data_IF_460249144194
#
_entry.id   IF_460249144194
#
_cell.length_a   1.000
_cell.length_b   1.000
_cell.length_c   1.000
_cell.angle_alpha   90.00
_cell.angle_beta   90.00
_cell.angle_gamma   90.00
#
_symmetry.space_group_name_H-M   'P 1'
#
loop_
_entity.id
_entity.type
_entity.pdbx_description
1 polymer ?
#
# COMPACT_ATOMS: atom_id res chain seq x y z
N UNK A 1 15.61 6.28 1.41
CA UNK A 1 14.36 5.51 0.24
C UNK A 1 14.25 3.60 0.58
N UNK A 2 13.05 2.71 0.87
CA UNK A 2 13.32 1.95 1.27
C UNK A 2 12.79 0.90 -0.18
N UNK A 3 13.40 -0.21 -0.12
CA UNK A 3 12.92 -0.99 -1.34
C UNK A 3 11.64 -2.07 -0.36
N UNK A 4 10.47 -1.84 -1.41
CA UNK A 4 9.85 -2.71 -0.79
C UNK A 4 9.88 -4.26 -1.20
N UNK A 5 9.53 -5.24 -0.04
CA UNK A 5 9.52 -6.60 -0.76
C UNK A 5 7.96 -6.98 -0.23
N UNK A 6 7.54 -7.44 -1.44
CA UNK A 6 6.20 -7.61 -1.40
C UNK A 6 6.26 -9.34 -0.82
N UNK A 7 5.34 -10.12 0.17
CA UNK A 7 4.94 -11.72 0.03
C UNK A 7 4.13 -11.95 -0.53
N UNK A 8 4.15 -13.61 -0.72
CA UNK A 8 3.33 -14.35 -1.16
C UNK A 8 1.43 -13.85 -1.26
N UNK A 9 1.41 -13.75 0.56
CA UNK A 9 -0.15 -13.24 0.80
C UNK A 9 -0.21 -11.96 0.24
N UNK A 10 0.84 -11.28 0.20
CA UNK A 10 0.45 -9.85 -0.44
C UNK A 10 -0.19 -10.05 -1.70
N UNK A 11 0.42 -10.53 -2.61
CA UNK A 11 0.36 -10.67 -4.15
C UNK A 11 -0.76 -11.50 -4.27
N UNK A 12 -1.59 -12.21 -3.52
CA UNK A 12 -3.07 -13.15 -3.93
C UNK A 12 -3.99 -12.08 -3.30
N UNK A 13 -4.11 -10.52 -1.98
CA UNK A 13 -4.65 -10.06 -1.67
C UNK A 13 -5.18 -8.96 -2.67
N UNK A 14 -3.58 -8.75 -3.42
CA UNK A 14 -3.79 -7.80 -4.66
C UNK A 14 -4.33 -7.96 -5.62
N UNK A 15 -4.53 -9.19 -5.96
CA UNK A 15 -5.34 -10.06 -7.29
C UNK A 15 -6.65 -9.91 -6.64
N UNK A 16 -6.72 -10.50 -5.37
CA UNK A 16 -8.19 -10.25 -4.83
C UNK A 16 -8.93 -8.88 -4.91
N UNK A 17 -8.20 -7.95 -4.44
CA UNK A 17 -8.40 -6.73 -4.80
C UNK A 17 -9.17 -5.68 -6.09
N UNK A 18 -7.84 -6.38 -6.64
CA UNK A 18 -8.20 -6.65 -8.28
C UNK A 18 -9.72 -6.83 -8.78
N UNK A 19 -9.59 -8.33 -8.55
CA UNK A 19 -10.70 -8.84 -9.45
C UNK A 19 -12.24 -8.38 -8.79
N UNK A 20 -12.42 -7.49 -7.43
CA UNK A 20 -13.03 -6.85 -6.61
C UNK A 20 -13.61 -5.60 -7.04
N UNK A 21 -12.52 -5.15 -8.05
CA UNK A 21 -12.77 -3.79 -8.63
C UNK A 21 -12.55 -2.23 -7.91
N UNK A 22 -11.88 -2.53 -6.56
CA UNK A 22 -11.16 -1.63 -5.99
C UNK A 22 -9.83 -1.23 -6.28
N UNK A 23 -9.92 0.17 -6.44
CA UNK A 23 -9.26 1.20 -6.66
C UNK A 23 -7.68 0.87 -6.15
N UNK A 24 -7.07 0.20 -6.66
CA UNK A 24 -5.39 0.25 -6.73
C UNK A 24 -4.39 1.42 -6.25
N UNK A 25 -4.50 2.24 -7.24
CA UNK A 25 -3.80 3.74 -7.11
C UNK A 25 -4.08 4.10 -5.73
N UNK A 26 -4.76 3.97 -4.88
CA UNK A 26 -5.48 4.55 -3.42
C UNK A 26 -3.77 3.52 -2.76
N UNK A 27 -3.66 2.75 -3.00
CA UNK A 27 -2.56 1.79 -2.36
C UNK A 27 -1.65 1.90 -2.38
N UNK A 28 -1.24 2.52 -4.09
CA UNK A 28 0.25 2.65 -4.64
C UNK A 28 0.51 3.99 -4.37
N UNK A 29 -0.22 4.77 -3.75
CA UNK A 29 -0.15 6.54 -3.25
C UNK A 29 0.34 6.24 -1.96
N UNK A 30 -0.30 5.04 -0.91
CA UNK A 30 0.24 4.95 0.35
C UNK A 30 1.43 4.04 0.19
N UNK A 31 2.02 3.13 -0.40
CA UNK A 31 3.29 2.32 -0.81
C UNK A 31 4.04 3.50 -0.71
N UNK A 32 3.93 4.53 -2.21
CA UNK A 32 4.92 5.36 -2.34
C UNK A 32 5.48 6.43 -1.26
N UNK A 33 4.80 6.51 -0.41
CA UNK A 33 5.09 7.74 0.86
C UNK A 33 5.53 6.77 1.66
N UNK A 34 5.47 5.54 1.79
CA UNK A 34 6.13 5.09 2.70
C UNK A 34 7.62 4.52 2.45
N UNK A 35 7.81 3.84 0.89
CA UNK A 35 8.56 4.15 0.20
C UNK A 35 10.09 5.22 0.18
N UNK A 36 8.94 6.58 0.38
CA UNK A 36 9.96 7.91 0.36
C UNK A 36 9.96 8.21 1.62
N UNK A 37 9.85 7.45 2.99
CA UNK A 37 9.89 7.61 4.71
C UNK A 37 9.16 8.84 4.61
N UNK A 38 8.43 9.34 4.21
CA UNK A 38 7.09 10.25 4.61
C UNK A 38 5.98 10.06 5.68
N UNK A 39 5.71 11.08 6.41
CA UNK A 39 4.61 11.43 6.98
C UNK A 39 3.32 10.84 6.58
N UNK A 40 2.65 9.85 6.43
CA UNK A 40 1.44 8.99 6.13
C UNK A 40 0.38 10.85 6.87
N UNK A 41 -0.34 11.17 5.81
CA UNK A 41 -1.63 11.90 6.35
C UNK A 41 -2.54 11.38 6.99
N UNK A 42 -3.12 12.14 8.14
CA UNK A 42 -3.79 11.41 9.32
C UNK A 42 -5.03 10.67 9.01
N UNK A 43 -5.90 11.12 7.52
CA UNK A 43 -6.88 10.31 6.96
C UNK A 43 -6.58 8.54 6.85
N UNK A 44 -4.85 8.38 6.37
CA UNK A 44 -4.88 6.93 6.60
C UNK A 44 -4.44 5.95 8.27
N UNK A 45 -4.61 6.85 9.60
CA UNK A 45 -4.93 6.27 10.73
C UNK A 45 -3.74 5.35 10.92
N UNK A 46 -2.45 6.32 10.88
CA UNK A 46 -1.04 5.13 10.61
C UNK A 46 -1.18 5.02 12.73
N UNK A 47 -0.58 3.62 12.53
CA UNK A 47 -0.25 3.39 14.15
C UNK A 47 1.21 2.88 14.27
N UNK A 48 1.21 4.07 16.09
CA UNK A 48 2.79 3.85 16.10
C UNK A 48 3.14 2.49 16.99
#
# INVERSE_FOLDING_TARGET
>A
MLTPQESTHFRRDLRRMKKRGKDLEKLKTVVELLVQEQILPERYRDHK
#
